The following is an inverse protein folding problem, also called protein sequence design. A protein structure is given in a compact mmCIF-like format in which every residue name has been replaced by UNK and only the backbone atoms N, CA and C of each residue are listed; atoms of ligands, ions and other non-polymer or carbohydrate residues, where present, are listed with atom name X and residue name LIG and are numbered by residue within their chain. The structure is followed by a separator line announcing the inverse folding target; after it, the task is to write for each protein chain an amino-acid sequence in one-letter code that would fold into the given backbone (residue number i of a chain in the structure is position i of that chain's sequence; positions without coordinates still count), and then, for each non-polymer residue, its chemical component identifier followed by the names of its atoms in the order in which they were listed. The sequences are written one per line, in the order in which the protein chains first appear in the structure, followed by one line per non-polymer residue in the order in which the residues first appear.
data_IF_848214951350
#
_entry.id   IF_848214951350
#
_cell.length_a   1.000
_cell.length_b   1.000
_cell.length_c   1.000
_cell.angle_alpha   90.00
_cell.angle_beta   90.00
_cell.angle_gamma   90.00
#
_symmetry.space_group_name_H-M   'P 1'
#
loop_
_entity.id
_entity.type
_entity.pdbx_description
1 polymer ?
#
# COMPACT_ATOMS: atom_id res chain seq x y z
N UNK A 1 19.57 -4.54 16.15
CA UNK A 1 18.65 -5.80 16.30
C UNK A 1 20.43 -6.42 17.33
N UNK A 2 19.75 -7.12 18.72
CA UNK A 2 20.31 -8.07 19.39
C UNK A 2 20.12 -9.76 18.67
N UNK A 3 20.94 -10.52 18.96
CA UNK A 3 20.71 -11.83 18.46
C UNK A 3 19.19 -12.71 19.50
N UNK A 4 18.90 -12.02 20.23
CA UNK A 4 17.58 -12.29 21.03
C UNK A 4 16.51 -12.20 20.16
N UNK A 5 16.54 -11.31 19.46
CA UNK A 5 15.43 -10.85 18.69
C UNK A 5 15.06 -11.52 17.32
N UNK A 6 16.11 -12.10 17.31
CA UNK A 6 16.02 -13.15 15.80
C UNK A 6 15.68 -14.52 15.40
N UNK A 7 16.04 -14.71 17.09
CA UNK A 7 16.02 -16.62 17.64
C UNK A 7 14.45 -16.39 18.23
N UNK A 8 14.01 -15.53 18.85
CA UNK A 8 12.56 -15.48 18.89
C UNK A 8 11.47 -15.56 17.84
N UNK A 9 11.98 -14.72 16.54
CA UNK A 9 11.19 -15.07 14.93
C UNK A 9 11.36 -16.21 14.48
N UNK A 10 12.47 -16.95 14.71
CA UNK A 10 12.86 -18.37 13.93
C UNK A 10 12.11 -19.89 14.62
N UNK A 11 12.00 -19.34 15.99
CA UNK A 11 10.97 -20.57 17.05
C UNK A 11 10.00 -20.08 17.23
N UNK A 12 8.81 -20.57 15.94
CA UNK A 12 7.59 -20.55 15.31
C UNK A 12 6.35 -20.62 16.34
N UNK A 13 6.01 -20.06 17.29
CA UNK A 13 4.51 -19.71 17.59
C UNK A 13 3.56 -18.62 17.32
N UNK A 14 3.23 -18.17 16.02
CA UNK A 14 2.29 -17.46 16.02
C UNK A 14 1.53 -17.60 14.99
N UNK A 15 0.51 -18.47 15.74
CA UNK A 15 -0.83 -19.28 15.33
C UNK A 15 -1.38 -18.41 13.90
N UNK A 16 -1.59 -17.98 12.90
CA UNK A 16 -1.83 -17.00 11.68
C UNK A 16 -3.25 -17.73 10.94
N UNK A 17 -4.29 -17.70 12.27
CA UNK A 17 -5.41 -18.06 11.31
C UNK A 17 -6.94 -17.55 12.03
N UNK A 18 -6.31 -16.30 12.68
CA UNK A 18 -7.75 -15.13 12.81
C UNK A 18 -7.44 -14.17 12.34
N UNK A 19 -7.65 -13.71 11.31
CA UNK A 19 -8.17 -13.00 10.66
C UNK A 19 -8.83 -12.28 9.50
N UNK A 20 -9.99 -12.94 8.39
CA UNK A 20 -10.67 -12.54 7.43
C UNK A 20 -12.10 -12.87 7.46
N UNK A 21 -12.84 -12.99 8.18
CA UNK A 21 -14.35 -12.81 8.20
C UNK A 21 -15.03 -11.25 8.31
N UNK A 22 -15.29 -10.97 6.66
CA UNK A 22 -16.25 -9.85 6.95
C UNK A 22 -17.46 -10.03 5.92
N UNK A 23 -18.63 -10.91 6.36
CA UNK A 23 -20.00 -11.18 5.51
C UNK A 23 -20.20 -10.88 4.26
N UNK A 24 -20.68 -11.62 3.32
CA UNK A 24 -21.89 -11.56 2.07
C UNK A 24 -22.66 -11.30 2.79
N UNK A 25 -23.59 -10.21 2.42
CA UNK A 25 -25.07 -10.13 2.35
C UNK A 25 -25.33 -9.95 0.84
N UNK A 26 -26.37 -11.02 0.85
CA UNK A 26 -27.26 -11.10 -0.64
C UNK A 26 -27.84 -9.93 -0.74
N UNK A 27 -28.24 -9.55 -2.09
CA UNK A 27 -29.42 -9.59 -2.75
C UNK A 27 -29.39 -9.34 -4.37
N UNK A 28 -30.65 -9.36 -5.34
CA UNK A 28 -30.39 -9.98 -6.52
C UNK A 28 -30.75 -8.34 -7.43
N UNK A 29 -30.32 -8.26 -8.78
CA UNK A 29 -30.74 -7.78 -9.89
C UNK A 29 -31.70 -6.40 -10.13
N UNK A 30 -31.44 -5.81 -10.60
CA UNK A 30 -32.17 -5.26 -12.13
C UNK A 30 -32.48 -4.12 -12.73
N UNK A 31 -31.54 -3.77 -13.84
CA UNK A 31 -32.15 -2.92 -14.73
C UNK A 31 -30.83 -2.69 -15.78
N UNK A 32 -31.04 -3.10 -17.04
CA UNK A 32 -30.23 -2.69 -18.36
C UNK A 32 -30.59 -1.38 -18.46
N UNK A 33 -28.94 -1.21 -19.03
CA UNK A 33 -29.12 0.01 -20.28
C UNK A 33 -27.79 -0.48 -21.11
N UNK A 34 -27.98 -0.69 -22.40
CA UNK A 34 -27.20 -1.12 -23.54
C UNK A 34 -27.10 0.57 -23.53
N UNK A 35 -25.19 0.46 -23.36
CA UNK A 35 -24.50 1.31 -24.32
C UNK A 35 -22.89 0.57 -24.99
N UNK A 36 -22.82 1.54 -25.87
CA UNK A 36 -22.01 0.99 -26.94
C UNK A 36 -20.60 0.10 -26.54
N UNK A 37 -19.55 -0.64 -26.93
CA UNK A 37 -18.48 -0.92 -26.94
C UNK A 37 -17.22 -0.21 -26.63
N UNK A 38 -17.11 0.46 -25.34
CA UNK A 38 -15.67 0.95 -25.03
C UNK A 38 -14.71 0.74 -25.04
N UNK A 39 -13.57 0.70 -26.28
CA UNK A 39 -12.42 0.05 -26.18
C UNK A 39 -11.12 0.26 -25.14
N UNK A 40 -11.77 0.13 -24.20
CA UNK A 40 -10.49 -0.53 -22.81
C UNK A 40 -10.31 -1.39 -22.44
N UNK A 41 -9.41 -1.95 -22.40
CA UNK A 41 -9.35 -3.28 -21.89
C UNK A 41 -9.33 -3.58 -20.27
N UNK A 42 -10.41 -3.48 -19.73
CA UNK A 42 -10.78 -3.71 -18.27
C UNK A 42 -9.39 -4.77 -17.90
N UNK A 43 -9.11 -4.57 -16.74
CA UNK A 43 -7.99 -5.19 -15.77
C UNK A 43 -8.85 -6.94 -15.57
N UNK A 44 -9.89 -5.91 -15.04
CA UNK A 44 -10.30 -7.87 -14.93
C UNK A 44 -11.04 -8.39 -15.31
N UNK A 45 -11.42 -8.80 -17.09
CA UNK A 45 -11.51 -9.36 -18.08
C UNK A 45 -10.41 -9.97 -18.73
N UNK A 46 -9.66 -10.60 -18.13
CA UNK A 46 -8.60 -11.25 -18.77
C UNK A 46 -9.41 -12.79 -18.75
N UNK A 47 -10.28 -12.79 -19.51
CA UNK A 47 -10.93 -14.27 -20.06
C UNK A 47 -9.93 -14.60 -21.44
N UNK A 48 -9.54 -15.76 -21.73
CA UNK A 48 -8.75 -16.32 -22.94
C UNK A 48 -9.85 -16.29 -24.03
N UNK A 49 -10.56 -15.04 -24.25
CA UNK A 49 -11.55 -15.52 -25.49
C UNK A 49 -10.46 -15.78 -26.74
N UNK A 50 -11.21 -16.96 -27.28
CA UNK A 50 -10.81 -17.87 -27.88
C UNK A 50 -10.67 -17.07 -29.67
N UNK A 51 -11.43 -15.23 -29.67
CA UNK A 51 -11.81 -14.90 -30.38
C UNK A 51 -10.18 -13.95 -30.61
N UNK A 52 -9.17 -13.96 -30.26
CA UNK A 52 -8.19 -13.09 -29.66
C UNK A 52 -6.79 -13.96 -30.29
N UNK A 53 -6.31 -13.44 -31.05
CA UNK A 53 -5.65 -13.87 -32.32
C UNK A 53 -4.20 -14.53 -31.58
N UNK A 54 -3.94 -15.83 -31.30
CA UNK A 54 -2.44 -16.11 -30.74
C UNK A 54 -1.53 -15.75 -32.17
N UNK A 55 -0.14 -15.71 -31.09
CA UNK A 55 -0.10 -15.64 -30.05
C UNK A 55 -0.66 -14.24 -29.10
N UNK A 56 -0.49 -14.23 -27.99
CA UNK A 56 -1.11 -13.13 -27.10
C UNK A 56 0.33 -12.05 -27.52
N UNK A 57 -0.25 -10.46 -27.30
CA UNK A 57 0.81 -9.34 -27.53
C UNK A 57 1.43 -9.57 -26.71
N UNK A 58 2.78 -9.35 -27.22
CA UNK A 58 4.21 -8.70 -26.01
C UNK A 58 3.91 -8.29 -24.80
N UNK A 59 4.00 -8.34 -23.86
CA UNK A 59 3.58 -7.81 -22.83
C UNK A 59 4.51 -6.44 -22.54
N UNK A 60 3.35 -5.21 -22.69
CA UNK A 60 3.56 -4.27 -22.55
C UNK A 60 4.10 -3.70 -21.49
N UNK A 61 4.43 -2.63 -21.00
CA UNK A 61 5.92 -2.43 -19.92
C UNK A 61 4.58 -2.45 -18.76
N UNK A 62 3.56 -2.45 -18.75
CA UNK A 62 2.24 -2.58 -17.68
C UNK A 62 1.68 -4.03 -17.24
N UNK A 63 2.22 -4.23 -18.22
CA UNK A 63 2.17 -5.63 -18.25
C UNK A 63 3.25 -6.87 -17.77
N UNK A 64 4.42 -6.14 -17.31
CA UNK A 64 5.54 -6.81 -16.94
C UNK A 64 5.37 -6.25 -15.09
N UNK A 65 5.19 -7.30 -14.54
CA UNK A 65 5.58 -7.50 -13.01
C UNK A 65 6.79 -7.11 -12.70
N UNK A 66 7.87 -7.30 -12.97
CA UNK A 66 9.26 -6.60 -12.57
C UNK A 66 9.38 -5.03 -12.93
N UNK A 67 8.56 -4.65 -13.58
CA UNK A 67 8.44 -2.67 -13.99
C UNK A 67 7.60 -2.40 -12.94
N UNK A 68 6.28 -2.93 -13.08
CA UNK A 68 5.53 -2.61 -11.85
C UNK A 68 5.98 -2.67 -10.15
N UNK A 69 6.88 -3.54 -9.62
CA UNK A 69 7.69 -3.30 -8.62
C UNK A 69 8.55 -2.63 -8.58
N UNK A 70 8.95 -1.71 -9.23
CA UNK A 70 10.34 -1.13 -9.98
C UNK A 70 9.38 0.30 -9.46
N UNK A 71 8.44 0.43 -10.21
CA UNK A 71 7.46 2.34 -10.16
C UNK A 71 7.40 1.82 -8.55
N UNK A 72 6.36 1.07 -8.40
CA UNK A 72 5.97 0.82 -6.55
C UNK A 72 6.87 1.15 -5.88
N UNK A 73 7.74 0.45 -6.14
CA UNK A 73 9.58 1.28 -5.38
C UNK A 73 10.18 2.60 -5.26
N UNK A 74 9.78 3.44 -6.39
CA UNK A 74 9.87 4.91 -6.76
C UNK A 74 8.98 5.64 -6.76
N UNK A 75 7.41 5.18 -6.23
CA UNK A 75 6.73 5.84 -6.48
C UNK A 75 6.32 5.96 -4.61
N UNK A 76 6.54 4.69 -3.98
CA UNK A 76 6.94 4.66 -2.02
C UNK A 76 7.85 5.59 -1.49
N UNK A 77 9.29 5.41 -1.98
CA UNK A 77 10.26 6.71 -1.80
C UNK A 77 9.60 8.05 -1.84
N UNK A 78 9.31 8.42 -3.38
CA UNK A 78 8.87 9.70 -3.32
C UNK A 78 7.71 9.89 -1.91
N UNK A 79 7.16 9.55 -1.90
CA UNK A 79 5.79 9.84 -1.12
C UNK A 79 6.10 9.46 0.36
N UNK A 80 7.12 8.45 0.86
CA UNK A 80 7.51 8.51 2.26
C UNK A 80 8.60 10.14 2.49
N UNK A 81 9.21 10.36 1.78
CA UNK A 81 9.66 11.65 1.68
C UNK A 81 8.66 12.78 1.64
N UNK A 82 7.82 12.60 1.60
CA UNK A 82 7.10 13.98 1.45
C UNK A 82 5.91 13.46 3.00
N UNK A 83 6.08 12.68 3.49
CA UNK A 83 5.58 12.32 4.57
C UNK A 83 6.63 12.73 5.52
N UNK A 84 7.29 12.08 5.17
CA UNK A 84 9.24 12.62 5.98
C UNK A 84 8.78 14.33 6.24
N UNK A 85 8.76 15.37 5.31
CA UNK A 85 8.72 16.51 5.14
C UNK A 85 7.32 17.10 6.11
N UNK A 86 6.41 16.37 6.01
CA UNK A 86 5.18 16.78 6.58
C UNK A 86 5.15 16.39 8.28
N UNK A 87 5.89 15.17 8.47
CA UNK A 87 6.26 15.00 10.24
C UNK A 87 7.33 16.31 10.43
N UNK A 88 8.61 16.30 9.80
CA UNK A 88 9.32 17.33 10.53
C UNK A 88 8.60 18.34 10.17
N UNK A 89 7.55 19.39 9.89
CA UNK A 89 6.75 20.03 9.99
C UNK A 89 5.99 20.42 10.82
N UNK A 90 5.27 19.18 11.13
CA UNK A 90 3.95 18.69 12.72
C UNK A 90 5.21 18.71 13.58
N UNK A 91 5.97 18.28 13.66
CA UNK A 91 7.70 17.97 14.63
C UNK A 91 7.72 19.53 15.21
N UNK A 92 8.25 20.69 14.49
CA UNK A 92 8.26 22.11 14.81
C UNK A 92 6.98 23.06 15.23
N UNK A 93 6.02 22.15 14.46
CA UNK A 93 4.51 23.07 14.69
C UNK A 93 4.06 22.79 16.37
N UNK A 94 4.69 21.22 16.92
CA UNK A 94 4.24 20.83 18.33
C UNK A 94 5.49 21.54 19.13
N UNK A 95 6.56 21.64 18.57
CA UNK A 95 7.76 22.37 20.15
C UNK A 95 7.39 23.63 19.91
N UNK A 96 6.75 24.54 18.78
CA UNK A 96 6.36 25.73 18.98
C UNK A 96 4.92 26.36 19.62
N UNK A 97 4.25 25.73 19.52
CA UNK A 97 3.60 25.21 20.22
C UNK A 97 3.57 24.78 22.28
N UNK A 98 4.51 24.11 22.21
CA UNK A 98 5.07 24.03 23.30
C UNK A 98 5.45 25.38 24.14
N UNK A 99 6.16 25.92 23.31
CA UNK A 99 6.97 27.31 23.79
C UNK A 99 5.55 27.92 24.18
N UNK A 100 4.88 28.56 23.21
CA UNK A 100 3.85 29.07 23.19
C UNK A 100 2.33 29.01 24.76
N UNK A 101 2.35 27.88 24.84
CA UNK A 101 1.79 27.41 26.03
C UNK A 101 2.85 27.36 27.18
N UNK A 102 3.79 27.23 26.98
CA UNK A 102 4.97 28.06 28.19
C UNK A 102 4.44 29.55 28.51
N UNK A 103 4.45 30.10 27.97
CA UNK A 103 4.65 31.72 27.59
C UNK A 103 3.34 32.29 28.15
N UNK A 104 2.17 31.37 28.33
CA UNK A 104 0.92 32.00 28.45
C UNK A 104 0.49 31.52 29.71
N UNK A 105 1.00 30.31 29.91
CA UNK A 105 1.19 29.78 31.53
C UNK A 105 1.89 30.56 32.53
N UNK A 106 2.77 31.10 32.47
CA UNK A 106 4.12 32.12 32.69
C UNK A 106 3.00 33.42 33.05
N UNK A 107 2.26 33.99 31.71
CA UNK A 107 1.38 35.19 32.38
C UNK A 107 0.31 34.56 33.27
N UNK A 108 -0.50 33.20 33.13
CA UNK A 108 -1.40 32.94 34.17
C UNK A 108 -0.79 32.72 35.43
N UNK A 109 0.49 32.22 35.76
CA UNK A 109 0.94 32.48 37.25
C UNK A 109 1.12 33.94 37.34
N UNK A 110 1.65 34.35 37.01
CA UNK A 110 1.29 35.79 37.14
C UNK A 110 0.09 36.93 37.55
N UNK A 111 -0.81 36.34 37.00
CA UNK A 111 -2.30 36.40 37.40
C UNK A 111 -2.60 35.73 38.51
N UNK A 112 -2.47 34.54 39.07
CA UNK A 112 -2.26 34.14 39.76
C UNK A 112 -2.08 34.83 41.30
N UNK A 113 -0.78 35.13 40.80
CA UNK A 113 0.45 36.07 42.69
C UNK A 113 -0.57 37.00 42.82
N UNK A 114 -0.78 37.74 41.17
CA UNK A 114 -1.56 39.05 41.81
C UNK A 114 -2.98 39.16 42.22
N UNK A 115 -3.75 38.08 41.88
CA UNK A 115 -5.21 38.08 42.45
C UNK A 115 -5.15 37.70 43.53
N UNK A 116 -4.44 36.66 44.38
CA UNK A 116 -4.01 36.21 45.23
C UNK A 116 -3.40 37.11 46.59
N UNK A 117 -2.74 38.48 46.06
CA UNK A 117 -2.21 39.43 46.73
C UNK A 117 -3.81 40.42 46.78
N UNK A 118 -4.55 40.53 46.02
CA UNK A 118 -5.86 41.37 46.12
C UNK A 118 -6.65 40.58 46.66
N UNK A 119 -6.56 39.71 46.79
CA UNK A 119 -7.59 38.92 47.52
C UNK A 119 -7.17 38.74 48.82
N UNK A 120 -6.15 38.48 49.48
CA UNK A 120 -5.46 39.11 50.61
C UNK A 120 -5.44 40.77 51.51
N UNK A 121 -5.65 42.12 50.33
CA UNK A 121 -5.41 42.87 50.74
C UNK A 121 -7.29 43.68 51.03
N UNK A 122 -8.02 42.92 50.02
CA UNK A 122 -9.50 43.59 49.67
C UNK A 122 -10.31 42.07 49.62
N UNK A 123 -10.49 41.42 50.87
CA UNK A 123 -11.13 40.52 51.93
C UNK A 123 -12.86 40.48 51.03
N UNK A 124 -13.37 41.83 50.83
CA UNK A 124 -14.76 41.76 50.92
C UNK A 124 -14.98 41.78 49.16
N UNK A 125 -13.86 41.69 48.72
CA UNK A 125 -14.37 41.59 46.60
C UNK A 125 -14.34 40.32 46.56
N UNK A 126 -15.42 39.56 46.27
CA UNK A 126 -15.80 38.38 45.82
C UNK A 126 -14.90 38.08 44.44
N UNK A 127 -15.44 39.55 43.60
CA UNK A 127 -14.73 39.25 41.99
C UNK A 127 -13.60 38.93 42.42
N UNK A 128 -12.03 39.19 43.13
CA UNK A 128 -11.48 38.87 43.22
C UNK A 128 -10.40 37.00 43.47
N UNK A 129 -11.72 36.65 44.16
CA UNK A 129 -11.75 35.17 44.44
C UNK A 129 -11.98 34.29 43.34
N UNK A 130 -13.22 34.74 42.73
CA UNK A 130 -13.88 34.21 41.59
C UNK A 130 -13.00 34.20 40.11
N UNK A 131 -11.95 35.32 39.97
CA UNK A 131 -11.05 35.43 39.29
C UNK A 131 -9.88 34.49 39.35
N UNK A 132 -9.57 34.40 40.39
CA UNK A 132 -8.44 33.56 41.38
C UNK A 132 -8.08 32.25 40.46
N UNK A 133 -10.14 31.60 41.03
CA UNK A 133 -10.21 30.31 40.78
C UNK A 133 -10.37 29.76 39.46
N UNK A 134 -10.74 30.95 38.85
CA UNK A 134 -10.98 30.55 36.95
C UNK A 134 -9.68 30.99 36.29
N UNK A 135 -8.63 31.63 36.98
CA UNK A 135 -7.02 31.74 36.42
C UNK A 135 -6.26 30.40 36.84
N UNK A 136 -6.28 29.81 38.07
CA UNK A 136 -6.11 28.52 38.47
C UNK A 136 -6.47 26.91 37.66
N UNK A 137 -8.07 26.99 37.20
CA UNK A 137 -8.63 26.27 35.98
C UNK A 137 -7.89 26.26 34.88
N UNK A 138 -7.73 27.37 33.95
CA UNK A 138 -7.01 27.84 33.19
C UNK A 138 -5.84 27.49 33.21
N UNK A 139 -5.04 27.58 34.70
CA UNK A 139 -3.35 27.10 34.67
C UNK A 139 -3.35 25.65 34.48
N UNK A 140 -4.74 24.80 34.68
CA UNK A 140 -4.35 23.30 34.85
C UNK A 140 -4.70 22.82 33.53
N UNK A 141 -5.52 23.43 32.58
CA UNK A 141 -6.13 23.49 31.24
C UNK A 141 -4.73 23.66 30.90
N UNK A 142 -4.06 25.19 30.80
CA UNK A 142 -2.75 24.79 29.80
C UNK A 142 -1.61 23.73 30.09
N UNK A 143 -1.37 23.62 31.26
CA UNK A 143 -0.83 22.19 31.96
C UNK A 143 -0.91 21.27 30.43
N UNK A 144 -2.34 20.65 31.16
CA UNK A 144 -3.08 19.32 30.37
C UNK A 144 -2.27 19.59 28.93
N UNK A 145 -2.61 20.88 28.22
CA UNK A 145 -2.45 21.01 26.71
C UNK A 145 -0.80 20.73 26.32
N UNK A 146 -0.08 21.09 27.46
CA UNK A 146 1.53 21.27 27.24
C UNK A 146 1.63 19.72 27.31
N UNK A 147 1.37 18.90 28.52
CA UNK A 147 0.89 17.42 28.15
C UNK A 147 0.41 16.80 26.91
N UNK A 148 -0.33 16.85 26.54
CA UNK A 148 -0.68 16.60 24.84
C UNK A 148 0.23 17.06 24.22
N UNK A 149 1.04 18.34 24.28
CA UNK A 149 1.92 18.56 22.78
C UNK A 149 3.32 17.57 23.19
N UNK A 150 3.63 17.28 24.18
CA UNK A 150 4.89 16.52 24.23
C UNK A 150 4.59 14.83 24.01
N UNK A 151 3.27 14.85 24.43
CA UNK A 151 2.49 13.22 23.95
C UNK A 151 3.16 12.91 22.62
N UNK A 152 2.56 14.21 21.89
CA UNK A 152 2.03 14.25 20.47
C UNK A 152 3.94 13.63 19.76
N UNK A 153 4.64 14.84 20.48
CA UNK A 153 5.83 15.21 20.18
C UNK A 153 6.39 13.50 19.99
N UNK A 154 6.38 13.04 21.14
CA UNK A 154 6.98 11.47 21.13
C UNK A 154 6.32 10.61 20.66
N UNK A 155 4.72 10.79 20.16
CA UNK A 155 4.80 9.93 19.01
C UNK A 155 5.14 10.30 17.65
N UNK A 156 5.28 11.41 17.41
CA UNK A 156 6.26 11.86 16.10
C UNK A 156 7.26 11.48 16.24
N UNK A 157 8.59 10.92 17.14
CA UNK A 157 9.23 10.64 17.38
C UNK A 157 9.67 8.68 17.21
N UNK A 158 7.93 8.61 17.38
CA UNK A 158 8.16 6.94 17.22
C UNK A 158 7.67 6.69 15.70
N UNK A 159 6.79 7.79 15.25
CA UNK A 159 6.52 7.64 13.70
C UNK A 159 7.35 7.86 13.10
N UNK A 160 8.70 8.52 13.19
CA UNK A 160 10.02 8.71 12.58
C UNK A 160 11.08 7.28 12.75
N UNK A 161 10.47 6.99 13.91
CA UNK A 161 11.29 4.96 13.72
C UNK A 161 10.72 4.80 13.04
N UNK A 162 9.51 3.88 12.86
CA UNK A 162 9.03 3.07 12.71
C UNK A 162 8.81 3.68 10.99
N UNK A 163 9.31 4.57 10.19
CA UNK A 163 8.96 5.10 9.07
C UNK A 163 10.69 4.84 8.48
N UNK A 164 11.66 4.15 9.02
CA UNK A 164 13.05 3.98 8.63
C UNK A 164 12.60 2.61 8.77
N UNK A 165 11.63 1.40 8.80
CA UNK A 165 11.16 0.01 8.19
C UNK A 165 10.98 0.99 6.42
N UNK A 166 10.78 1.63 5.92
CA UNK A 166 10.71 1.40 4.44
C UNK A 166 11.42 1.47 3.45
N UNK A 167 12.65 1.42 4.01
CA UNK A 167 14.37 1.03 3.35
C UNK A 167 14.01 -0.18 3.87
N UNK A 168 13.75 -0.99 4.37
CA UNK A 168 13.51 -3.00 4.44
C UNK A 168 12.50 -3.17 3.47
N UNK A 169 11.46 -2.50 3.03
CA UNK A 169 10.41 -3.02 2.03
C UNK A 169 11.22 -2.83 0.24
N UNK A 170 11.78 -1.47 0.30
CA UNK A 170 12.97 -1.57 -0.67
C UNK A 170 13.53 -2.63 -0.99
N UNK A 171 14.09 -2.85 0.20
CA UNK A 171 14.93 -3.96 0.09
C UNK A 171 14.22 -5.54 -0.47
N UNK A 172 13.64 -5.22 0.29
CA UNK A 172 12.31 -6.63 0.29
C UNK A 172 11.73 -6.82 -1.50
N UNK A 173 11.35 -5.85 -1.87
CA UNK A 173 11.21 -6.03 -3.16
C UNK A 173 12.28 -5.85 -4.39
N UNK A 174 13.64 -4.95 -3.90
CA UNK A 174 14.80 -5.47 -4.56
C UNK A 174 14.97 -7.19 -4.95
N UNK A 175 15.12 -7.78 -3.74
CA UNK A 175 15.03 -8.85 -3.42
C UNK A 175 14.03 -10.07 -4.40
N UNK A 176 12.97 -9.71 -4.64
CA UNK A 176 12.00 -10.14 -5.63
C UNK A 176 11.98 -10.09 -7.07
N UNK A 177 12.24 -8.75 -6.87
CA UNK A 177 12.76 -8.25 -8.73
C UNK A 177 13.57 -9.15 -8.98
N UNK A 178 14.56 -9.18 -8.33
CA UNK A 178 16.16 -10.48 -8.93
C UNK A 178 15.63 -11.47 -9.15
N UNK A 179 15.02 -12.32 -8.18
CA UNK A 179 14.53 -13.45 -7.76
C UNK A 179 13.53 -13.56 -9.49
N UNK A 180 12.52 -12.82 -9.53
CA UNK A 180 11.79 -12.97 -11.08
C UNK A 180 12.80 -12.58 -12.29
N UNK A 181 13.64 -12.07 -11.99
CA UNK A 181 14.56 -12.04 -13.42
C UNK A 181 15.00 -12.98 -13.46
N UNK A 182 15.51 -13.59 -12.22
CA UNK A 182 16.54 -15.34 -12.44
C UNK A 182 15.55 -16.23 -13.08
N UNK A 183 14.25 -16.15 -13.07
CA UNK A 183 13.24 -16.96 -12.91
C UNK A 183 13.38 -17.04 -14.66
N UNK A 184 12.52 -15.64 -14.69
CA UNK A 184 12.66 -15.82 -16.62
C UNK A 184 13.84 -16.34 -16.90
N UNK A 185 14.36 -15.61 -16.36
CA UNK A 185 16.19 -16.53 -17.00
C UNK A 185 16.13 -18.01 -16.90
N UNK A 186 16.13 -18.25 -16.33
CA UNK A 186 15.88 -19.63 -15.99
C UNK A 186 14.62 -20.67 -16.64
N UNK A 187 13.17 -19.87 -16.92
CA UNK A 187 12.14 -20.53 -18.00
C UNK A 187 12.67 -20.14 -19.41
N UNK A 188 13.67 -19.41 -20.04
CA UNK A 188 14.17 -18.55 -21.29
C UNK A 188 15.34 -20.16 -21.45
N UNK A 189 16.23 -20.19 -20.32
CA UNK A 189 17.18 -21.48 -20.17
C UNK A 189 16.72 -22.83 -20.33
N UNK A 190 15.40 -23.07 -19.70
CA UNK A 190 14.51 -24.47 -19.57
C UNK A 190 14.12 -24.68 -21.32
N UNK A 191 13.83 -23.73 -22.01
CA UNK A 191 13.12 -23.54 -23.71
C UNK A 191 14.03 -23.37 -24.30
N UNK A 192 14.97 -22.90 -23.67
CA UNK A 192 16.16 -22.93 -25.33
C UNK A 192 16.91 -24.36 -25.36
N UNK A 193 15.97 -25.06 -26.55
CA UNK A 193 16.66 -26.70 -26.94
C UNK A 193 18.09 -26.32 -26.92
N UNK A 194 19.07 -27.46 -26.90
CA UNK A 194 20.75 -27.63 -27.31
C UNK A 194 20.42 -27.72 -29.07
N UNK A 195 19.25 -28.24 -29.55
CA UNK A 195 19.09 -28.47 -31.37
C UNK A 195 18.77 -27.01 -31.74
N UNK A 196 19.66 -26.33 -32.66
CA UNK A 196 18.75 -25.57 -33.71
C UNK A 196 17.72 -25.99 -34.32
N UNK A 197 16.60 -25.05 -34.24
CA UNK A 197 14.73 -25.04 -34.61
C UNK A 197 14.92 -25.72 -35.93
N UNK A 198 16.18 -25.73 -36.93
CA UNK A 198 16.97 -25.96 -38.50
C UNK A 198 16.34 -27.42 -38.47
N UNK A 199 17.04 -28.35 -37.14
CA UNK A 199 17.16 -29.63 -36.88
C UNK A 199 16.71 -30.18 -35.93
N UNK A 200 15.37 -29.93 -35.40
CA UNK A 200 13.96 -30.57 -35.13
C UNK A 200 13.15 -30.84 -36.18
N UNK A 201 12.88 -31.91 -35.66
CA UNK A 201 12.40 -33.32 -36.23
C UNK A 201 10.72 -32.27 -36.70
N UNK A 202 10.79 -32.22 -37.82
CA UNK A 202 9.02 -30.80 -38.46
C UNK A 202 8.07 -31.95 -37.65
N UNK A 203 6.71 -31.04 -37.28
CA UNK A 203 5.77 -31.16 -36.43
C UNK A 203 5.53 -32.28 -37.11
N UNK A 204 4.79 -33.74 -36.58
CA UNK A 204 4.43 -34.88 -37.43
C UNK A 204 2.97 -33.98 -37.92
N UNK A 205 2.65 -34.40 -39.08
CA UNK A 205 1.52 -34.11 -39.56
C UNK A 205 0.57 -35.49 -39.66
N UNK A 206 1.27 -36.71 -39.35
CA UNK A 206 0.88 -38.07 -39.52
C UNK A 206 1.92 -39.03 -38.83
N UNK A 207 0.99 -40.10 -38.06
CA UNK A 207 1.63 -41.30 -37.07
C UNK A 207 1.65 -42.11 -38.18
N UNK A 208 3.06 -42.72 -37.69
CA UNK A 208 2.88 -44.20 -38.41
C UNK A 208 1.62 -45.06 -38.18
N UNK A 209 0.86 -45.31 -39.29
CA UNK A 209 -0.66 -46.30 -39.75
C UNK A 209 -1.21 -45.37 -40.07
N UNK A 210 -0.86 -43.70 -40.21
CA UNK A 210 -2.00 -43.01 -40.80
C UNK A 210 -2.29 -43.04 -42.61
N UNK A 211 -3.46 -43.15 -42.97
CA UNK A 211 -3.36 -43.58 -44.57
C UNK A 211 -3.93 -42.80 -45.37
N UNK A 212 -4.34 -41.41 -44.40
CA UNK A 212 -5.51 -40.52 -45.15
C UNK A 212 -5.43 -38.81 -44.72
N UNK A 213 -5.25 -37.97 -45.25
CA UNK A 213 -4.95 -36.68 -44.65
C UNK A 213 -6.41 -36.28 -44.14
N UNK A 214 -7.70 -36.62 -44.46
CA UNK A 214 -8.65 -36.19 -44.67
C UNK A 214 -9.08 -35.24 -42.73
N UNK A 215 -8.54 -36.11 -41.72
CA UNK A 215 -8.39 -35.65 -40.89
C UNK A 215 -7.75 -34.53 -40.32
N UNK A 216 -6.90 -34.25 -40.98
CA UNK A 216 -5.66 -33.01 -40.84
C UNK A 216 -6.71 -32.15 -41.15
N UNK A 217 -7.11 -31.19 -40.18
CA UNK A 217 -7.61 -29.63 -40.22
C UNK A 217 -6.83 -28.72 -40.29
N UNK A 218 -7.23 -28.04 -41.79
CA UNK A 218 -6.47 -26.74 -42.34
C UNK A 218 -7.02 -25.71 -40.95
N UNK A 219 -6.21 -24.42 -41.17
CA UNK A 219 -5.82 -23.02 -40.80
C UNK A 219 -7.73 -22.54 -41.39
N UNK A 220 -7.74 -22.95 -42.42
CA UNK A 220 -8.80 -22.68 -43.28
C UNK A 220 -10.13 -23.30 -42.43
N UNK A 221 -10.38 -24.81 -42.27
CA UNK A 221 -11.32 -25.66 -41.79
C UNK A 221 -11.54 -24.68 -40.52
N UNK A 222 -11.23 -24.96 -39.46
CA UNK A 222 -10.88 -23.85 -38.53
C UNK A 222 -11.49 -22.91 -38.39
N UNK A 223 -10.90 -22.23 -39.00
CA UNK A 223 -11.90 -20.39 -39.27
C UNK A 223 -13.53 -20.78 -39.49
N UNK A 224 -13.60 -21.90 -40.49
CA UNK A 224 -15.07 -22.34 -41.00
C UNK A 224 -16.07 -22.92 -39.96
N UNK A 225 -15.17 -23.57 -38.88
CA UNK A 225 -15.84 -24.09 -38.04
C UNK A 225 -16.13 -23.12 -36.81
N UNK A 226 -15.25 -22.08 -36.76
CA UNK A 226 -15.30 -20.94 -35.53
C UNK A 226 -16.42 -20.13 -36.05
N UNK A 227 -16.92 -19.67 -37.49
CA UNK A 227 -17.58 -19.13 -37.85
C UNK A 227 -19.09 -19.43 -38.03
N UNK A 228 -18.60 -21.32 -37.81
CA UNK A 228 -20.48 -21.82 -37.59
C UNK A 228 -20.78 -21.79 -36.34
N UNK A 229 -19.97 -21.97 -35.79
CA UNK A 229 -20.13 -21.95 -34.35
C UNK A 229 -20.70 -20.57 -33.88
N UNK A 230 -20.27 -18.98 -34.36
CA UNK A 230 -20.78 -18.05 -34.07
C UNK A 230 -21.73 -17.23 -34.32
N UNK A 231 -22.71 -18.37 -35.33
CA UNK A 231 -24.32 -18.34 -35.86
C UNK A 231 -25.23 -18.11 -35.02
N UNK A 232 -24.89 -18.41 -34.12
CA UNK A 232 -26.04 -19.13 -32.87
C UNK A 232 -26.17 -17.84 -31.47
#
# INVERSE_FOLDING_TARGET
MTQEELDALMNGDMDLDETFEESETSQPDAAESEEAPSDEPDPHSYRVSALHSWPPPPPTDDNKMVHQLDDVTKESEQKATEIFDLIEGISNDLADGEKQIKKVGGVLQGNIDLFETLSQKFPHVDAFKTQLEKNREAQSEADAILDMLQNGGDTIMNVMDIMQYQDIHRQKIERVINVMRALSTYMNHLFAGKIDDSKRVTSAVHLPGDTTTDDVVSSDDIEALLASFGKK
#
